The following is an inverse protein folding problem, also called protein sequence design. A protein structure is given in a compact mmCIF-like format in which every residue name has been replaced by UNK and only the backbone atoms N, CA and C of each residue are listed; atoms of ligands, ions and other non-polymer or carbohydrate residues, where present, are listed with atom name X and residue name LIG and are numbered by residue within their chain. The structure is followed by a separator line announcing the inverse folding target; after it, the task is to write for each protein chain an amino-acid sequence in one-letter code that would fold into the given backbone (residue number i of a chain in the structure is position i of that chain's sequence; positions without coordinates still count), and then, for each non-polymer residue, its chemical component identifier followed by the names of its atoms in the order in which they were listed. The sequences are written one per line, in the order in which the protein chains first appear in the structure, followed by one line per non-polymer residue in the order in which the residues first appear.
data_IF_676680221837
#
_entry.id   IF_676680221837
#
_cell.length_a   1.000
_cell.length_b   1.000
_cell.length_c   1.000
_cell.angle_alpha   90.00
_cell.angle_beta   90.00
_cell.angle_gamma   90.00
#
_symmetry.space_group_name_H-M   'P 1'
#
loop_
_entity.id
_entity.type
_entity.pdbx_description
1 polymer ?
#
# COMPACT_ATOMS: atom_id res chain seq x y z
N UNK A 1 27.59 17.45 -20.50
CA UNK A 1 29.11 17.27 -20.09
C UNK A 1 29.08 15.86 -20.10
N UNK A 2 30.13 15.04 -20.70
CA UNK A 2 30.39 13.88 -19.88
C UNK A 2 31.60 14.30 -19.14
N UNK A 3 31.03 13.40 -18.11
CA UNK A 3 32.63 13.35 -16.62
C UNK A 3 33.72 13.67 -18.08
N UNK A 4 34.69 14.71 -17.95
CA UNK A 4 35.51 15.22 -17.94
C UNK A 4 36.54 14.10 -17.73
N UNK A 5 37.68 13.34 -18.41
CA UNK A 5 38.55 12.48 -18.11
C UNK A 5 39.45 12.15 -16.88
N UNK A 6 39.29 14.16 -16.47
CA UNK A 6 40.23 14.25 -15.21
C UNK A 6 39.21 14.05 -13.99
N UNK A 7 37.70 14.12 -13.86
CA UNK A 7 37.09 13.84 -12.77
C UNK A 7 36.40 12.61 -12.91
N UNK A 8 36.50 11.33 -13.72
CA UNK A 8 36.77 9.91 -13.89
C UNK A 8 38.15 9.62 -12.90
N UNK A 9 39.43 9.96 -13.55
CA UNK A 9 40.83 9.52 -12.91
C UNK A 9 41.13 10.30 -11.72
N UNK A 10 40.30 11.45 -10.97
CA UNK A 10 40.22 11.52 -9.93
C UNK A 10 39.05 10.83 -8.59
N UNK A 11 37.97 10.26 -9.25
CA UNK A 11 37.51 9.63 -8.65
C UNK A 11 38.32 8.06 -8.13
N UNK A 12 38.77 7.65 -9.66
CA UNK A 12 39.15 6.55 -9.86
C UNK A 12 40.81 6.40 -8.47
N UNK A 13 41.29 7.48 -8.54
CA UNK A 13 42.44 7.74 -7.47
C UNK A 13 41.92 7.59 -6.14
N UNK A 14 41.47 8.51 -6.04
CA UNK A 14 39.99 8.55 -4.22
C UNK A 14 39.74 6.92 -4.60
N UNK A 15 39.03 6.18 -4.94
CA UNK A 15 38.76 4.59 -4.52
C UNK A 15 39.97 4.14 -4.37
N UNK A 16 41.18 3.97 -5.39
CA UNK A 16 42.39 3.64 -4.96
C UNK A 16 42.65 3.89 -3.52
N UNK A 17 42.81 4.69 -3.30
CA UNK A 17 43.44 5.60 -2.34
C UNK A 17 43.05 4.98 -0.41
N UNK A 18 41.78 3.82 -0.97
CA UNK A 18 41.32 3.11 0.39
C UNK A 18 40.18 4.08 1.33
N UNK A 19 39.68 5.17 0.27
CA UNK A 19 38.51 6.14 0.83
C UNK A 19 36.79 4.95 1.12
N UNK A 20 36.68 5.63 2.06
CA UNK A 20 35.66 5.05 3.18
C UNK A 20 34.22 4.68 2.00
N UNK A 21 33.66 4.24 2.75
CA UNK A 21 31.80 3.96 2.26
C UNK A 21 31.64 5.21 1.98
N UNK A 22 31.37 6.61 2.38
CA UNK A 22 31.73 7.71 1.98
C UNK A 22 32.07 8.20 0.40
N UNK A 23 33.06 7.73 0.25
CA UNK A 23 33.89 8.31 -0.87
C UNK A 23 33.22 7.31 -1.80
N UNK A 24 32.83 6.04 -1.64
CA UNK A 24 32.01 5.16 -3.00
C UNK A 24 30.56 5.30 -2.77
N UNK A 25 29.78 6.00 -2.02
CA UNK A 25 28.21 6.61 -1.84
C UNK A 25 28.50 8.17 -2.80
N UNK A 26 29.10 8.78 -2.61
CA UNK A 26 29.67 10.26 -3.40
C UNK A 26 30.18 9.45 -5.18
N UNK A 27 31.04 9.34 -5.35
CA UNK A 27 30.88 8.51 -6.42
C UNK A 27 29.79 7.80 -7.17
N UNK A 28 28.87 6.94 -6.66
CA UNK A 28 27.60 6.47 -7.26
C UNK A 28 26.39 8.04 -7.14
N UNK A 29 26.58 8.61 -6.29
CA UNK A 29 25.34 9.66 -6.74
C UNK A 29 25.81 10.61 -7.79
N UNK A 30 27.26 11.08 -8.19
CA UNK A 30 27.44 11.57 -8.72
C UNK A 30 27.41 10.49 -10.76
N UNK A 31 27.80 9.73 -10.71
CA UNK A 31 28.06 8.70 -11.62
C UNK A 31 26.01 8.64 -12.19
N UNK A 32 25.68 8.45 -10.95
CA UNK A 32 23.73 7.79 -10.86
C UNK A 32 22.88 9.78 -11.83
N UNK A 33 23.57 10.61 -11.24
CA UNK A 33 23.20 11.87 -11.18
C UNK A 33 23.51 12.54 -12.86
N UNK A 34 24.72 12.00 -13.31
CA UNK A 34 25.07 12.36 -15.05
C UNK A 34 24.43 11.60 -16.01
N UNK A 35 24.20 9.64 -15.68
CA UNK A 35 23.53 8.97 -16.33
C UNK A 35 22.11 9.53 -16.31
N UNK A 36 21.03 10.16 -15.18
CA UNK A 36 20.06 10.66 -15.02
C UNK A 36 20.08 12.32 -15.99
N UNK A 37 20.70 13.19 -15.97
CA UNK A 37 20.82 14.12 -16.63
C UNK A 37 21.12 14.09 -18.44
N UNK A 38 21.55 12.85 -18.75
CA UNK A 38 21.92 12.53 -20.21
C UNK A 38 20.59 11.62 -20.56
N UNK A 39 20.24 11.12 -20.12
CA UNK A 39 18.18 10.44 -20.46
C UNK A 39 17.41 11.85 -20.60
N UNK A 40 17.86 12.77 -18.83
CA UNK A 40 16.98 13.95 -19.44
C UNK A 40 17.01 14.55 -20.54
N UNK A 41 18.10 14.43 -21.16
CA UNK A 41 18.76 15.49 -22.18
C UNK A 41 18.34 14.86 -23.53
N UNK A 42 18.62 13.66 -23.59
CA UNK A 42 17.75 13.13 -24.96
C UNK A 42 16.28 12.93 -24.98
N UNK A 43 15.82 12.88 -23.98
CA UNK A 43 13.85 13.00 -23.81
C UNK A 43 13.86 14.81 -24.27
N UNK A 44 14.50 15.94 -23.69
CA UNK A 44 13.87 16.94 -24.11
C UNK A 44 14.75 17.14 -25.31
N UNK A 45 15.43 16.56 -25.96
CA UNK A 45 16.08 17.01 -27.48
C UNK A 45 17.35 18.27 -27.53
N UNK A 46 17.80 18.19 -26.13
CA UNK A 46 18.97 19.02 -25.69
C UNK A 46 19.58 19.01 -24.76
N UNK A 47 20.58 19.26 -24.68
CA UNK A 47 21.58 19.70 -23.09
C UNK A 47 21.15 21.23 -22.26
N UNK A 48 21.79 20.76 -21.13
CA UNK A 48 21.39 21.82 -20.47
C UNK A 48 21.77 23.19 -21.10
N UNK A 49 20.94 24.24 -20.93
CA UNK A 49 21.16 25.45 -21.44
C UNK A 49 21.73 25.71 -23.07
N UNK A 50 21.57 24.40 -24.09
CA UNK A 50 21.79 24.84 -25.18
C UNK A 50 20.30 24.66 -26.19
N UNK A 51 20.29 25.83 -26.84
CA UNK A 51 19.34 26.40 -27.92
C UNK A 51 19.26 25.42 -29.26
N UNK A 52 18.81 24.78 -28.98
CA UNK A 52 18.42 24.24 -30.68
C UNK A 52 16.86 23.97 -30.92
N UNK A 53 16.82 23.71 -32.27
CA UNK A 53 15.74 23.26 -32.79
C UNK A 53 14.79 22.07 -32.12
N UNK A 54 15.69 20.88 -32.27
CA UNK A 54 15.22 20.06 -31.35
C UNK A 54 14.69 20.08 -30.16
N UNK A 55 14.83 20.62 -29.55
CA UNK A 55 14.11 21.01 -28.17
C UNK A 55 12.33 20.55 -28.07
N UNK A 56 12.04 19.58 -27.00
CA UNK A 56 10.86 19.30 -27.53
C UNK A 56 9.80 20.31 -26.27
N UNK A 57 10.88 19.82 -24.85
CA UNK A 57 10.22 20.65 -23.96
C UNK A 57 11.06 21.52 -22.98
N UNK A 58 10.96 22.23 -21.50
CA UNK A 58 11.84 23.34 -20.73
C UNK A 58 11.75 22.20 -19.53
N UNK A 59 13.34 22.39 -18.69
CA UNK A 59 13.60 21.49 -17.65
C UNK A 59 12.74 23.01 -16.50
N UNK A 60 11.74 22.45 -15.55
CA UNK A 60 11.22 22.89 -14.29
C UNK A 60 11.08 22.82 -13.32
N UNK A 61 12.64 22.67 -12.30
CA UNK A 61 13.41 22.40 -11.32
C UNK A 61 13.65 21.02 -11.56
N UNK A 62 13.55 20.39 -10.12
CA UNK A 62 14.16 18.84 -10.17
C UNK A 62 13.41 18.53 -8.83
N UNK A 63 13.50 17.15 -8.38
CA UNK A 63 12.85 16.53 -7.51
C UNK A 63 13.59 16.00 -6.74
N UNK A 64 13.87 15.32 -5.34
CA UNK A 64 14.82 14.64 -4.97
C UNK A 64 13.92 13.73 -4.87
N UNK A 65 15.04 12.36 -5.05
CA UNK A 65 14.90 11.11 -4.89
C UNK A 65 16.04 10.40 -3.98
N UNK A 66 15.91 9.48 -3.17
CA UNK A 66 16.68 8.83 -1.68
C UNK A 66 16.68 7.50 -2.78
N UNK A 67 17.73 6.80 -3.28
CA UNK A 67 18.50 5.82 -3.50
C UNK A 67 19.22 4.91 -2.47
N UNK A 68 18.81 3.68 -1.38
CA UNK A 68 19.38 3.22 -0.76
C UNK A 68 20.06 2.12 -1.58
N UNK A 69 21.27 2.14 -1.12
CA UNK A 69 22.77 1.18 -1.82
C UNK A 69 23.30 0.55 -0.81
N UNK A 70 23.97 -0.54 -0.93
CA UNK A 70 24.93 -1.10 -0.09
C UNK A 70 25.95 0.13 0.35
N UNK A 71 26.21 0.86 -0.17
CA UNK A 71 27.85 2.39 0.38
C UNK A 71 26.22 3.69 1.19
N UNK A 72 25.02 2.98 1.45
CA UNK A 72 24.17 4.12 1.79
C UNK A 72 23.11 4.80 1.48
N UNK A 73 22.87 5.51 1.37
CA UNK A 73 21.31 6.30 0.74
C UNK A 73 22.36 7.24 -0.19
N UNK A 74 21.82 7.27 -1.45
CA UNK A 74 22.46 8.01 -2.29
C UNK A 74 21.00 8.89 -2.46
N UNK A 75 21.29 10.36 -2.68
CA UNK A 75 20.58 11.25 -2.79
C UNK A 75 20.33 12.05 -4.04
N UNK A 76 19.78 11.38 -5.24
CA UNK A 76 19.56 12.34 -6.45
C UNK A 76 18.14 13.20 -6.94
N UNK A 77 18.60 13.37 -8.08
CA UNK A 77 17.96 15.09 -8.50
C UNK A 77 17.30 14.88 -9.82
N UNK A 78 15.77 14.31 -10.18
CA UNK A 78 15.68 13.81 -11.12
C UNK A 78 14.70 15.24 -11.60
N UNK A 79 15.27 15.69 -13.11
CA UNK A 79 14.12 17.22 -13.33
C UNK A 79 13.39 16.82 -14.05
N UNK A 80 12.12 18.03 -13.51
CA UNK A 80 10.87 18.09 -14.01
C UNK A 80 10.75 19.00 -15.40
N UNK A 81 10.14 18.38 -16.05
CA UNK A 81 9.90 18.89 -17.15
C UNK A 81 8.46 19.80 -17.37
N UNK A 82 8.66 20.91 -17.88
CA UNK A 82 7.18 21.75 -18.13
C UNK A 82 6.08 21.27 -18.79
N UNK A 83 6.31 20.53 -19.57
CA UNK A 83 5.29 19.52 -20.39
C UNK A 83 5.96 17.93 -20.46
N UNK A 84 5.10 17.01 -20.36
CA UNK A 84 5.29 15.71 -20.28
C UNK A 84 5.66 15.29 -18.55
N UNK A 85 6.26 14.12 -18.39
CA UNK A 85 6.26 13.80 -17.50
C UNK A 85 7.99 12.93 -17.69
N UNK A 86 9.34 13.21 -17.14
CA UNK A 86 10.09 12.89 -17.26
C UNK A 86 10.40 10.99 -15.98
N UNK A 87 10.23 10.22 -16.53
CA UNK A 87 11.44 9.02 -15.25
C UNK A 87 12.54 8.53 -15.85
N UNK A 88 13.86 8.79 -14.72
CA UNK A 88 15.12 8.09 -15.33
C UNK A 88 14.56 6.42 -15.16
N UNK A 89 15.04 6.05 -16.71
CA UNK A 89 14.74 4.52 -16.64
C UNK A 89 15.62 3.56 -15.82
N UNK A 90 16.97 4.18 -15.36
CA UNK A 90 17.91 3.41 -13.96
C UNK A 90 16.86 3.09 -12.81
N UNK A 91 15.96 4.42 -12.59
CA UNK A 91 15.44 4.64 -11.48
C UNK A 91 13.88 3.93 -11.76
N UNK A 92 13.21 3.43 -12.88
CA UNK A 92 12.17 2.90 -12.68
C UNK A 92 11.96 2.01 -11.93
N UNK A 93 10.42 2.53 -11.38
CA UNK A 93 9.76 1.60 -10.46
C UNK A 93 9.91 0.12 -10.52
N UNK A 94 9.71 -0.18 -12.30
CA UNK A 94 8.91 -1.64 -12.69
C UNK A 94 10.19 -2.52 -12.59
N UNK A 95 11.22 -2.08 -12.68
CA UNK A 95 12.28 -2.99 -12.77
C UNK A 95 12.04 -3.91 -11.76
N UNK A 96 12.17 -3.96 -10.48
CA UNK A 96 11.90 -4.63 -9.12
C UNK A 96 10.99 -5.46 -9.64
N UNK A 97 9.44 -4.93 -9.88
CA UNK A 97 8.14 -5.60 -10.35
C UNK A 97 8.76 -7.11 -11.74
N UNK A 98 8.96 -6.15 -12.51
CA UNK A 98 9.32 -6.84 -13.65
C UNK A 98 10.47 -8.02 -13.31
N UNK A 99 11.52 -7.69 -12.54
CA UNK A 99 11.96 -9.03 -11.87
C UNK A 99 11.94 -9.72 -11.55
N UNK A 100 10.49 -9.22 -10.48
CA UNK A 100 9.94 -10.14 -9.63
C UNK A 100 8.89 -10.97 -10.55
N UNK A 101 8.00 -10.77 -11.45
CA UNK A 101 7.37 -11.44 -12.48
C UNK A 101 8.27 -12.48 -13.38
N UNK A 102 9.16 -11.83 -13.70
CA UNK A 102 10.51 -12.67 -13.77
C UNK A 102 10.57 -14.00 -13.31
N UNK A 103 10.90 -13.71 -12.15
CA UNK A 103 11.24 -14.81 -11.37
C UNK A 103 10.83 -16.19 -11.25
N UNK A 104 9.49 -15.39 -10.83
CA UNK A 104 7.86 -16.22 -10.54
C UNK A 104 7.73 -16.89 -11.98
N UNK A 105 7.56 -16.47 -12.97
CA UNK A 105 7.43 -17.35 -14.63
C UNK A 105 8.39 -18.32 -14.58
N UNK A 106 9.41 -18.02 -15.07
CA UNK A 106 10.78 -18.70 -14.92
C UNK A 106 10.71 -19.86 -13.60
N UNK A 107 10.51 -20.00 -12.27
CA UNK A 107 10.17 -20.64 -11.79
C UNK A 107 9.73 -21.76 -11.35
N UNK A 108 7.49 -21.44 -12.09
CA UNK A 108 7.12 -22.06 -12.65
C UNK A 108 7.44 -23.10 -13.83
N UNK A 109 8.17 -22.43 -14.43
CA UNK A 109 8.77 -22.91 -16.14
C UNK A 109 9.43 -24.29 -15.50
N UNK A 110 11.08 -24.31 -14.56
CA UNK A 110 11.50 -25.20 -14.69
C UNK A 110 11.60 -25.84 -13.60
N UNK A 111 10.17 -25.69 -12.56
CA UNK A 111 9.89 -27.00 -12.10
C UNK A 111 8.68 -27.68 -12.71
N UNK A 112 8.34 -27.58 -13.97
CA UNK A 112 6.95 -28.01 -14.80
C UNK A 112 5.70 -27.78 -14.07
N UNK A 113 4.89 -26.91 -13.29
CA UNK A 113 3.77 -26.64 -12.72
C UNK A 113 3.53 -25.49 -13.50
N UNK A 114 4.15 -24.91 -15.03
CA UNK A 114 3.45 -24.31 -15.37
C UNK A 114 2.25 -24.03 -15.67
N UNK A 115 1.45 -22.56 -16.13
CA UNK A 115 0.20 -23.12 -17.13
C UNK A 115 0.63 -22.48 -18.25
N UNK A 116 -0.35 -22.84 -19.54
CA UNK A 116 -0.09 -23.23 -21.01
C UNK A 116 0.14 -21.35 -21.06
N UNK A 117 -0.61 -20.33 -20.27
CA UNK A 117 -0.25 -18.96 -20.27
C UNK A 117 0.75 -18.76 -19.75
N UNK A 118 1.86 -19.10 -18.92
CA UNK A 118 3.25 -19.05 -18.77
C UNK A 118 4.10 -19.88 -19.67
N UNK A 119 4.00 -20.73 -20.46
CA UNK A 119 4.78 -21.38 -21.66
C UNK A 119 4.31 -20.50 -22.21
N UNK A 120 3.11 -19.86 -22.89
CA UNK A 120 3.34 -19.07 -24.18
C UNK A 120 4.11 -17.47 -23.63
N UNK A 121 4.26 -17.41 -22.43
CA UNK A 121 4.82 -15.93 -21.95
C UNK A 121 6.30 -16.50 -22.30
N UNK A 122 7.38 -17.38 -21.87
CA UNK A 122 8.59 -17.92 -22.14
C UNK A 122 8.58 -18.07 -23.50
N UNK A 123 7.97 -18.78 -24.19
CA UNK A 123 7.90 -18.12 -25.86
C UNK A 123 8.49 -17.18 -26.01
N UNK A 124 7.31 -16.09 -25.97
CA UNK A 124 6.97 -14.75 -26.12
C UNK A 124 8.58 -14.16 -25.78
N UNK A 125 8.93 -14.31 -24.76
CA UNK A 125 10.39 -13.62 -24.18
C UNK A 125 11.89 -14.07 -24.97
N UNK A 126 11.16 -14.97 -25.83
CA UNK A 126 12.23 -15.70 -26.39
C UNK A 126 13.43 -16.60 -25.61
N UNK A 127 12.94 -17.32 -24.03
CA UNK A 127 14.08 -17.63 -23.68
C UNK A 127 14.30 -19.49 -23.54
N UNK A 128 13.90 -19.87 -25.20
CA UNK A 128 13.91 -21.02 -25.29
C UNK A 128 15.27 -22.04 -25.47
N UNK A 129 16.43 -21.03 -24.75
CA UNK A 129 17.80 -21.55 -24.78
C UNK A 129 18.42 -21.16 -23.35
N UNK A 130 18.46 -21.38 -22.30
CA UNK A 130 19.47 -21.86 -21.39
C UNK A 130 19.43 -20.81 -20.20
N UNK A 131 18.37 -20.33 -19.38
CA UNK A 131 18.21 -19.88 -18.18
C UNK A 131 18.87 -21.28 -17.18
N UNK A 132 19.50 -20.94 -16.29
CA UNK A 132 19.69 -22.20 -15.22
C UNK A 132 18.80 -22.14 -14.07
N UNK A 133 18.57 -23.43 -14.05
CA UNK A 133 17.73 -23.34 -12.14
C UNK A 133 18.55 -22.98 -11.29
N UNK A 134 19.48 -22.87 -11.46
CA UNK A 134 21.00 -22.60 -10.26
C UNK A 134 20.94 -20.87 -10.52
N UNK A 135 20.77 -20.36 -11.86
CA UNK A 135 19.92 -19.22 -11.74
C UNK A 135 19.08 -18.57 -11.37
N UNK A 136 18.14 -19.37 -11.68
CA UNK A 136 16.48 -19.09 -10.96
C UNK A 136 16.22 -18.82 -9.81
N UNK A 137 17.13 -19.75 -8.76
CA UNK A 137 17.14 -19.77 -7.82
C UNK A 137 17.78 -18.88 -6.98
N UNK A 138 19.00 -18.21 -7.50
CA UNK A 138 19.97 -16.75 -7.35
C UNK A 138 19.02 -16.02 -7.29
N UNK A 139 18.05 -15.41 -8.19
CA UNK A 139 17.38 -14.26 -8.87
C UNK A 139 15.78 -14.72 -7.86
N UNK A 140 15.31 -15.66 -7.35
CA UNK A 140 14.74 -16.01 -6.31
C UNK A 140 14.42 -15.56 -4.67
N UNK A 141 16.18 -15.90 -4.59
CA UNK A 141 16.68 -15.88 -3.43
C UNK A 141 17.05 -13.87 -2.71
N UNK A 142 17.52 -13.73 -4.10
CA UNK A 142 17.94 -11.80 -3.94
C UNK A 142 16.27 -11.59 -3.35
N UNK A 143 15.66 -11.62 -4.09
CA UNK A 143 14.07 -10.69 -4.06
C UNK A 143 13.31 -11.33 -2.81
N UNK A 144 13.51 -12.86 -2.22
CA UNK A 144 13.12 -13.22 -1.18
C UNK A 144 13.34 -12.11 0.09
N UNK A 145 14.90 -11.97 -0.08
CA UNK A 145 15.89 -11.46 1.00
C UNK A 145 14.84 -9.95 1.24
N UNK A 146 14.94 -9.13 -0.52
CA UNK A 146 14.68 -7.64 -0.27
C UNK A 146 13.21 -7.95 -0.20
N UNK A 147 12.32 -8.62 -0.01
CA UNK A 147 10.95 -8.48 0.32
C UNK A 147 10.87 -9.14 1.79
N UNK A 148 11.53 -10.34 2.65
CA UNK A 148 11.25 -9.79 3.95
C UNK A 148 12.17 -8.84 4.53
N UNK A 149 13.42 -8.52 4.23
CA UNK A 149 13.68 -6.96 5.01
C UNK A 149 12.63 -6.13 5.20
N UNK A 150 11.73 -5.69 3.74
CA UNK A 150 10.55 -5.15 3.98
C UNK A 150 9.58 -4.82 4.96
N UNK A 151 9.05 -6.36 4.53
CA UNK A 151 7.92 -7.19 5.41
C UNK A 151 8.32 -7.00 7.07
N UNK A 152 9.70 -7.46 7.04
CA UNK A 152 10.36 -7.47 8.82
C UNK A 152 10.59 -5.87 9.18
N UNK A 153 10.72 -5.02 8.65
CA UNK A 153 11.44 -3.67 8.85
C UNK A 153 10.31 -3.27 10.31
N UNK A 154 11.36 -2.89 10.80
CA UNK A 154 10.36 -1.58 12.16
C UNK A 154 9.28 -0.74 11.76
N UNK A 155 8.31 -0.90 12.44
CA UNK A 155 7.10 -0.21 12.57
C UNK A 155 6.95 1.50 13.76
N UNK A 156 7.62 1.65 14.28
CA UNK A 156 8.03 2.19 15.80
C UNK A 156 8.81 3.66 15.39
N UNK A 157 8.63 3.84 14.41
CA UNK A 157 9.48 5.32 13.74
C UNK A 157 8.37 6.76 14.01
N UNK A 158 7.20 6.50 13.52
CA UNK A 158 5.87 6.80 14.31
C UNK A 158 4.62 6.54 14.11
N UNK A 159 3.61 7.22 15.03
CA UNK A 159 2.14 6.39 15.46
C UNK A 159 1.34 6.34 13.87
N UNK A 160 0.59 5.39 14.19
CA UNK A 160 -0.73 5.43 13.20
C UNK A 160 -1.50 5.04 13.30
N UNK A 161 -2.23 6.49 13.14
CA UNK A 161 -3.69 6.54 14.20
C UNK A 161 -4.76 5.74 13.09
N UNK A 162 -4.58 5.50 11.58
CA UNK A 162 -5.15 5.00 10.61
C UNK A 162 -4.60 3.51 10.25
N UNK A 163 -5.32 2.58 10.17
CA UNK A 163 -4.99 1.40 9.30
C UNK A 163 -5.95 1.05 9.02
N UNK A 164 -5.40 0.40 7.28
CA UNK A 164 -6.41 0.02 6.28
C UNK A 164 -5.96 -1.50 6.28
N UNK A 165 -7.25 -2.80 6.33
CA UNK A 165 -6.98 -4.47 6.06
C UNK A 165 -7.93 -4.68 4.86
N UNK A 166 -6.73 -4.99 3.70
CA UNK A 166 -8.12 -5.92 3.25
C UNK A 166 -7.06 -6.88 3.07
N UNK A 167 -7.80 -8.32 1.84
CA UNK A 167 -7.44 -9.52 1.70
C UNK A 167 -7.90 -9.59 -0.29
N UNK A 168 -6.83 -10.25 -0.73
CA UNK A 168 -7.20 -10.57 -1.98
C UNK A 168 -6.94 -12.32 -2.06
N UNK A 169 -7.77 -12.86 -3.37
CA UNK A 169 -7.01 -14.25 -3.74
C UNK A 169 -6.52 -14.35 -4.73
N UNK A 170 -5.45 -15.66 -4.49
CA UNK A 170 -4.46 -16.12 -5.71
C UNK A 170 -4.53 -17.15 -5.60
N UNK A 171 -4.43 -18.16 -6.66
CA UNK A 171 -3.96 -19.13 -6.62
C UNK A 171 -2.50 -19.84 -6.94
N UNK A 172 -2.16 -20.79 -5.83
CA UNK A 172 -1.02 -21.49 -6.02
C UNK A 172 -0.57 -23.07 -6.11
N UNK A 173 -0.12 -23.63 -6.19
CA UNK A 173 0.33 -25.10 -5.99
C UNK A 173 0.79 -25.16 -4.11
N UNK A 174 0.17 -26.11 -3.63
CA UNK A 174 0.11 -26.62 -2.63
C UNK A 174 0.58 -28.21 -2.66
N UNK A 175 1.71 -29.05 -2.69
CA UNK A 175 2.17 -30.07 -3.34
C UNK A 175 1.83 -30.43 -4.75
N UNK A 176 0.92 -31.33 -4.45
CA UNK A 176 0.11 -32.23 -6.16
C UNK A 176 -1.32 -31.11 -6.22
N UNK A 177 -1.84 -30.13 -5.51
CA UNK A 177 -3.18 -29.22 -5.25
C UNK A 177 -3.21 -27.89 -5.41
N UNK A 178 -3.69 -27.23 -6.29
CA UNK A 178 -4.12 -26.29 -6.91
C UNK A 178 -5.15 -25.57 -5.56
N UNK A 179 -4.84 -24.93 -4.65
CA UNK A 179 -5.37 -23.35 -3.66
C UNK A 179 -5.91 -22.67 -3.55
N UNK A 180 -6.51 -21.94 -3.44
CA UNK A 180 -6.45 -20.33 -2.91
C UNK A 180 -5.98 -19.98 -1.91
N UNK A 181 -5.13 -18.75 -1.98
CA UNK A 181 -4.06 -18.64 -0.88
C UNK A 181 -4.54 -16.76 -0.77
N UNK A 182 -4.95 -16.61 0.70
CA UNK A 182 -5.78 -15.26 1.20
C UNK A 182 -3.95 -14.72 0.59
N UNK A 183 -4.17 -13.24 0.21
CA UNK A 183 -2.98 -12.46 0.36
C UNK A 183 -3.39 -11.26 1.12
N UNK A 184 -2.93 -11.01 2.31
CA UNK A 184 -3.59 -10.10 3.51
C UNK A 184 -2.17 -8.89 3.44
N UNK A 185 -3.10 -7.51 3.00
CA UNK A 185 -2.32 -6.23 3.24
C UNK A 185 -2.71 -5.45 4.28
N UNK A 186 -1.51 -4.92 4.85
CA UNK A 186 -2.05 -3.54 5.77
C UNK A 186 -0.92 -2.03 5.05
N UNK A 187 -2.09 -1.33 5.41
CA UNK A 187 -1.72 0.03 5.06
C UNK A 187 -2.01 0.91 6.25
N UNK A 188 -1.45 2.06 6.61
CA UNK A 188 -0.95 3.09 7.52
C UNK A 188 -1.15 4.35 6.97
N UNK A 189 -1.60 5.00 7.85
CA UNK A 189 -1.74 6.77 7.59
C UNK A 189 -0.91 7.37 9.05
N UNK A 190 0.18 7.99 8.53
CA UNK A 190 0.78 8.17 9.70
C UNK A 190 0.23 9.61 10.93
N UNK A 191 1.03 9.96 11.79
CA UNK A 191 0.31 11.17 12.60
C UNK A 191 0.79 12.34 11.58
N UNK A 192 1.36 12.21 10.71
CA UNK A 192 2.11 13.46 9.78
C UNK A 192 0.93 13.40 8.53
N UNK A 193 0.15 12.57 8.40
CA UNK A 193 -0.56 12.17 7.46
C UNK A 193 -0.02 11.84 5.98
N UNK A 194 0.85 10.82 6.03
CA UNK A 194 2.02 10.32 5.03
C UNK A 194 1.19 8.50 4.78
N UNK A 195 0.80 7.90 3.80
CA UNK A 195 0.76 6.42 3.87
C UNK A 195 2.32 5.73 4.15
N UNK A 196 2.19 4.73 4.76
CA UNK A 196 2.96 3.29 4.38
C UNK A 196 2.06 2.21 4.13
N UNK A 197 2.48 1.29 3.45
CA UNK A 197 2.23 -0.21 3.52
C UNK A 197 2.71 -0.72 4.91
N UNK A 198 2.19 -1.41 5.53
CA UNK A 198 2.46 -1.80 7.08
C UNK A 198 3.25 -3.12 6.94
N UNK A 199 2.49 -4.22 6.28
CA UNK A 199 2.87 -5.78 5.95
C UNK A 199 1.85 -6.41 4.76
N UNK A 200 2.77 -7.62 4.67
CA UNK A 200 2.10 -8.34 3.86
C UNK A 200 1.85 -10.17 4.32
N UNK A 201 0.85 -10.91 4.09
CA UNK A 201 1.15 -11.68 4.72
C UNK A 201 0.14 -12.52 3.72
N UNK A 202 0.42 -14.00 3.53
CA UNK A 202 -0.07 -14.70 2.45
C UNK A 202 -0.55 -16.37 3.17
N UNK A 203 -1.51 -16.91 3.47
CA UNK A 203 -2.13 -18.18 4.18
C UNK A 203 -3.40 -18.94 3.33
N UNK A 204 -3.67 -19.75 3.90
CA UNK A 204 -4.42 -20.83 3.18
C UNK A 204 -5.68 -20.30 3.47
N UNK A 205 -6.31 -19.39 4.84
CA UNK A 205 -7.17 -19.07 5.33
C UNK A 205 -7.48 -17.48 5.79
N UNK A 206 -8.76 -16.57 5.55
CA UNK A 206 -8.56 -15.68 6.43
C UNK A 206 -9.16 -15.66 7.91
N UNK A 207 -8.81 -17.27 8.48
CA UNK A 207 -9.63 -17.34 9.97
C UNK A 207 -8.73 -16.07 11.10
N UNK A 208 -9.19 -16.02 12.23
CA UNK A 208 -9.17 -15.53 13.55
C UNK A 208 -7.75 -15.51 13.89
N UNK A 209 -7.53 -16.91 13.35
CA UNK A 209 -5.99 -17.15 13.99
C UNK A 209 -4.54 -16.74 13.26
N UNK A 210 -4.71 -16.35 11.95
CA UNK A 210 -4.30 -15.94 10.96
C UNK A 210 -4.10 -14.68 11.43
N UNK A 211 -5.55 -13.83 11.15
CA UNK A 211 -5.69 -12.45 11.38
C UNK A 211 -4.57 -11.91 12.60
N UNK A 212 -5.43 -12.25 13.79
CA UNK A 212 -4.56 -12.86 15.23
C UNK A 212 -2.78 -12.64 15.04
N UNK A 213 -2.28 -13.88 14.14
CA UNK A 213 -0.91 -13.67 14.40
C UNK A 213 -0.71 -12.62 13.25
N UNK A 214 -1.19 -12.14 12.66
CA UNK A 214 -0.67 -10.76 11.05
C UNK A 214 -0.88 -10.10 12.18
N UNK A 215 -1.52 -9.10 12.95
CA UNK A 215 -1.71 -8.10 13.68
C UNK A 215 -0.86 -7.85 14.80
N UNK A 216 -0.40 -9.08 15.39
CA UNK A 216 0.61 -9.28 16.91
C UNK A 216 2.15 -9.31 15.75
N UNK A 217 2.11 -9.69 14.50
CA UNK A 217 3.47 -9.29 13.62
C UNK A 217 3.75 -7.76 13.35
N UNK A 218 2.45 -6.95 13.11
CA UNK A 218 2.84 -5.66 12.98
C UNK A 218 3.15 -4.80 13.92
N UNK A 219 2.40 -5.22 15.54
CA UNK A 219 2.76 -4.78 16.82
C UNK A 219 4.13 -5.08 17.41
N UNK A 220 4.46 -6.22 17.15
CA UNK A 220 5.67 -6.49 17.64
C UNK A 220 7.02 -6.07 16.75
N UNK A 221 6.64 -5.28 15.88
CA UNK A 221 7.58 -4.61 15.10
C UNK A 221 7.61 -3.44 15.32
N UNK A 222 6.62 -2.58 15.90
CA UNK A 222 6.18 -1.42 16.77
C UNK A 222 5.03 -0.50 16.64
N UNK A 223 4.17 -1.39 15.59
CA UNK A 223 2.86 -0.50 15.37
C UNK A 223 2.35 -0.16 16.54
N UNK A 224 2.16 1.36 16.43
CA UNK A 224 1.82 2.16 17.46
C UNK A 224 0.41 3.60 17.48
N UNK A 225 0.06 3.54 18.44
CA UNK A 225 -1.16 4.97 18.29
C UNK A 225 -2.42 4.37 17.07
N UNK A 226 -2.24 3.41 17.02
CA UNK A 226 -3.96 3.02 16.40
C UNK A 226 -5.30 3.08 16.83
N UNK A 227 -5.92 4.23 15.99
CA UNK A 227 -7.43 4.58 16.84
C UNK A 227 -8.21 3.90 16.17
N UNK A 228 -8.22 4.00 14.47
CA UNK A 228 -9.42 3.26 14.17
C UNK A 228 -8.33 2.33 12.57
N UNK A 229 -9.33 0.97 12.76
CA UNK A 229 -8.98 0.40 11.73
C UNK A 229 -10.36 0.52 10.85
N UNK A 230 -10.23 -0.10 9.65
CA UNK A 230 -10.36 0.14 8.46
C UNK A 230 -10.98 -1.12 7.27
N UNK A 231 -11.62 -1.73 7.18
CA UNK A 231 -11.61 -3.25 7.34
C UNK A 231 -12.94 -3.41 6.10
N UNK A 232 -13.04 -4.52 5.76
CA UNK A 232 -14.60 -5.36 5.61
C UNK A 232 -14.89 -6.23 6.66
N UNK A 233 -16.54 -6.48 6.57
CA UNK A 233 -16.84 -7.35 7.99
C UNK A 233 -16.71 -9.23 7.96
N UNK A 234 -15.17 -8.84 8.30
CA UNK A 234 -15.25 -10.40 8.55
C UNK A 234 -15.09 -10.84 10.16
N UNK A 235 -15.95 -11.66 10.78
CA UNK A 235 -15.76 -12.45 12.08
C UNK A 235 -14.57 -12.46 12.58
N UNK A 236 -13.54 -13.39 11.81
CA UNK A 236 -12.36 -13.65 12.47
C UNK A 236 -11.34 -12.14 12.58
N UNK A 237 -11.41 -11.32 11.61
CA UNK A 237 -10.87 -9.86 11.42
C UNK A 237 -11.32 -8.86 12.53
N UNK A 238 -12.69 -8.86 12.60
CA UNK A 238 -13.12 -8.20 14.19
C UNK A 238 -12.38 -8.48 15.88
N UNK A 239 -12.68 -10.02 15.55
CA UNK A 239 -12.32 -10.42 16.69
C UNK A 239 -10.88 -10.21 16.90
N UNK A 240 -9.92 -10.27 16.28
CA UNK A 240 -8.60 -10.04 16.11
C UNK A 240 -8.17 -8.99 16.31
N UNK A 241 -8.76 -7.80 15.71
CA UNK A 241 -8.41 -6.08 16.10
C UNK A 241 -8.65 -6.06 17.24
N UNK A 242 -9.96 -6.27 17.65
CA UNK A 242 -10.38 -6.29 19.05
C UNK A 242 -9.46 -7.02 20.03
N UNK A 243 -8.89 -8.27 20.12
CA UNK A 243 -7.61 -8.90 21.46
C UNK A 243 -6.51 -8.33 20.46
N UNK A 244 -5.90 -7.43 20.04
CA UNK A 244 -4.88 -7.16 19.34
C UNK A 244 -4.42 -6.12 19.32
N UNK A 245 -5.22 -4.91 19.03
CA UNK A 245 -5.69 -3.62 18.86
C UNK A 245 -5.92 -2.77 19.70
N UNK A 246 -5.97 -3.35 20.96
CA UNK A 246 -6.71 -2.49 22.28
C UNK A 246 -6.58 -1.00 22.08
N UNK A 247 -8.32 -0.59 22.47
CA UNK A 247 -8.59 0.59 22.43
C UNK A 247 -8.70 1.84 21.34
N UNK A 248 -8.97 0.48 20.00
CA UNK A 248 -8.69 1.39 18.70
C UNK A 248 -10.75 0.80 18.05
N UNK A 249 -11.09 2.38 17.63
CA UNK A 249 -12.20 1.47 16.97
C UNK A 249 -12.31 0.32 15.37
N UNK A 250 -13.58 0.72 15.41
CA UNK A 250 -13.29 -0.91 14.37
C UNK A 250 -14.71 0.09 13.00
N UNK A 251 -13.70 0.46 11.45
CA UNK A 251 -14.88 0.95 10.89
C UNK A 251 -15.07 -0.39 9.85
N UNK A 252 -16.23 -0.61 9.34
CA UNK A 252 -16.60 -1.29 8.33
C UNK A 252 -16.21 -0.71 7.01
N UNK A 253 -16.12 -1.12 5.97
CA UNK A 253 -15.78 -0.80 4.62
C UNK A 253 -17.41 -0.56 4.39
N UNK A 254 -17.68 1.14 3.78
CA UNK A 254 -19.12 1.63 3.62
C UNK A 254 -19.39 0.83 1.75
N UNK A 255 -18.29 0.82 0.83
CA UNK A 255 -18.26 0.49 -0.24
C UNK A 255 -18.65 -1.45 -0.36
N UNK A 256 -18.00 -2.07 0.48
CA UNK A 256 -18.28 -3.63 0.61
C UNK A 256 -19.64 -4.03 1.79
N UNK A 257 -19.91 -2.65 2.46
CA UNK A 257 -21.23 -2.54 3.57
C UNK A 257 -22.40 -2.45 2.24
N UNK A 258 -22.61 -1.73 1.01
CA UNK A 258 -23.40 -1.00 0.40
C UNK A 258 -23.45 -2.02 -0.85
N UNK A 259 -22.44 -3.33 -1.50
CA UNK A 259 -22.39 -4.68 -1.91
C UNK A 259 -23.88 -5.37 -0.94
N UNK A 260 -23.25 -5.62 0.06
CA UNK A 260 -24.04 -6.40 1.02
C UNK A 260 -25.23 -6.01 1.05
N UNK A 261 -25.99 -5.06 1.24
CA UNK A 261 -27.52 -4.29 0.93
C UNK A 261 -27.88 -4.70 -0.89
N UNK A 262 -26.59 -4.45 -1.96
CA UNK A 262 -27.28 -4.78 -3.19
C UNK A 262 -27.58 -6.25 -3.21
N UNK A 263 -26.56 -6.97 -2.52
CA UNK A 263 -26.82 -8.54 -2.68
C UNK A 263 -28.47 -9.01 -1.89
N UNK A 264 -29.39 -8.26 -1.04
CA UNK A 264 -30.57 -8.25 -0.70
C UNK A 264 -31.37 -8.05 -0.97
N UNK A 265 -31.16 -7.21 -2.13
CA UNK A 265 -32.86 -6.10 -2.80
C UNK A 265 -32.57 -6.77 -4.37
N UNK A 266 -33.95 -6.91 -5.21
CA UNK A 266 -34.23 -7.15 -6.26
C UNK A 266 -33.48 -5.75 -7.47
N UNK A 267 -33.26 -6.41 -8.33
CA UNK A 267 -31.83 -5.54 -9.32
C UNK A 267 -32.80 -4.06 -9.66
N UNK A 268 -34.07 -4.31 -9.62
CA UNK A 268 -34.82 -2.97 -10.14
C UNK A 268 -35.12 -1.94 -8.84
N UNK A 269 -34.61 -2.45 -7.65
CA UNK A 269 -34.54 -1.46 -6.95
C UNK A 269 -33.41 -0.85 -5.95
N UNK A 270 -32.19 -1.70 -6.94
CA UNK A 270 -30.95 -1.46 -6.44
C UNK A 270 -30.60 0.33 -6.27
N UNK A 271 -31.03 1.11 -7.49
CA UNK A 271 -30.71 2.68 -6.87
C UNK A 271 -31.25 2.98 -6.36
N UNK A 272 -32.84 2.94 -5.96
CA UNK A 272 -33.21 3.85 -5.03
C UNK A 272 -32.80 3.49 -3.71
N UNK A 273 -32.63 2.07 -3.44
CA UNK A 273 -32.23 1.98 -2.36
C UNK A 273 -30.68 2.33 -1.83
N UNK A 274 -29.66 2.36 -2.64
CA UNK A 274 -28.24 2.91 -2.65
C UNK A 274 -28.73 4.27 -2.80
N UNK A 275 -29.31 5.06 -3.08
CA UNK A 275 -29.57 6.40 -2.92
C UNK A 275 -29.98 7.18 -1.75
N UNK A 276 -31.05 6.01 -1.49
CA UNK A 276 -31.35 5.95 -0.04
C UNK A 276 -30.03 6.17 1.03
N UNK A 277 -29.47 4.72 0.91
CA UNK A 277 -28.48 4.41 2.16
C UNK A 277 -27.06 5.81 1.78
N UNK A 278 -27.19 5.72 0.98
CA UNK A 278 -25.91 7.35 0.78
C UNK A 278 -25.95 8.56 1.25
N UNK A 279 -27.02 8.91 1.57
CA UNK A 279 -27.80 9.84 2.50
C UNK A 279 -27.10 9.95 3.45
N UNK A 280 -26.74 8.88 4.40
CA UNK A 280 -26.83 8.94 5.72
C UNK A 280 -24.96 9.22 5.65
N UNK A 281 -24.58 9.25 4.97
CA UNK A 281 -23.07 9.79 4.73
C UNK A 281 -22.64 10.82 4.24
N UNK A 282 -23.61 11.76 3.60
CA UNK A 282 -23.57 12.80 3.25
C UNK A 282 -24.12 13.86 4.32
N UNK A 283 -23.98 13.94 5.75
CA UNK A 283 -24.93 14.23 6.80
C UNK A 283 -23.61 15.61 7.59
N UNK A 284 -23.52 16.20 7.81
CA UNK A 284 -22.81 17.36 8.21
C UNK A 284 -22.01 16.67 9.02
N UNK A 285 -22.70 16.29 10.06
CA UNK A 285 -22.00 15.68 11.44
C UNK A 285 -22.58 13.97 11.95
N UNK A 286 -22.07 13.95 13.35
CA UNK A 286 -22.33 12.85 13.30
C UNK A 286 -23.51 11.82 14.27
N UNK A 287 -24.55 13.42 14.95
CA UNK A 287 -25.70 13.32 14.97
C UNK A 287 -26.61 13.22 13.93
N UNK A 288 -26.59 14.01 13.30
CA UNK A 288 -27.30 13.75 11.73
C UNK A 288 -27.20 12.60 11.10
N UNK A 289 -25.61 11.65 10.95
CA UNK A 289 -25.71 10.90 10.14
C UNK A 289 -26.63 9.71 10.87
N UNK A 290 -26.32 9.74 12.59
CA UNK A 290 -27.41 8.92 13.59
C UNK A 290 -28.76 8.61 13.01
N UNK A 291 -29.10 10.03 13.17
CA UNK A 291 -30.74 10.31 12.85
C UNK A 291 -30.88 9.64 11.09
N UNK A 292 -30.13 10.29 10.34
CA UNK A 292 -30.18 9.96 8.90
C UNK A 292 -30.55 8.52 8.88
N UNK A 293 -29.62 7.80 9.25
CA UNK A 293 -29.71 6.36 9.86
C UNK A 293 -30.90 5.32 9.98
N UNK A 294 -31.69 6.17 11.28
CA UNK A 294 -32.38 5.48 11.84
C UNK A 294 -33.47 5.66 10.68
N UNK A 295 -33.91 6.99 10.36
CA UNK A 295 -34.95 7.33 9.40
C UNK A 295 -34.83 6.46 7.97
N UNK A 296 -33.99 5.90 7.77
CA UNK A 296 -33.72 5.34 6.12
C UNK A 296 -34.31 3.71 6.84
N UNK A 297 -33.95 3.33 7.68
CA UNK A 297 -34.25 2.31 7.89
C UNK A 297 -35.79 1.92 8.63
N UNK A 298 -36.44 2.96 9.07
CA UNK A 298 -37.54 2.93 9.19
C UNK A 298 -37.92 2.80 7.56
N UNK A 299 -37.89 3.84 6.63
CA UNK A 299 -38.45 3.97 5.36
C UNK A 299 -38.24 2.46 4.66
N UNK A 300 -37.03 1.90 5.32
CA UNK A 300 -36.88 0.73 4.16
C UNK A 300 -37.63 -0.71 5.22
N UNK A 301 -37.95 -0.54 6.29
CA UNK A 301 -38.89 -1.67 6.60
C UNK A 301 -39.73 -2.07 6.25
N UNK A 302 -40.94 -1.47 5.52
CA UNK A 302 -41.90 -1.92 4.80
C UNK A 302 -41.65 -2.88 3.93
N UNK A 303 -40.58 -2.51 2.75
CA UNK A 303 -40.49 -2.63 1.63
C UNK A 303 -38.94 -3.89 1.56
N UNK A 304 -38.19 -3.69 2.71
CA UNK A 304 -37.22 -4.23 2.69
C UNK A 304 -36.74 -4.11 4.08
N UNK A 305 -37.12 -4.95 4.64
CA UNK A 305 -36.92 -5.71 6.01
C UNK A 305 -35.76 -5.75 6.89
N UNK A 306 -35.33 -6.69 5.83
CA UNK A 306 -33.93 -7.68 5.89
C UNK A 306 -32.99 -5.91 6.02
N UNK A 307 -32.94 -5.14 4.63
CA UNK A 307 -31.82 -4.29 4.73
C UNK A 307 -31.88 -3.24 5.81
N UNK A 308 -32.91 -2.87 6.32
CA UNK A 308 -32.89 -2.06 7.61
C UNK A 308 -32.29 -2.40 8.87
N UNK A 309 -33.09 -3.73 9.32
CA UNK A 309 -32.24 -4.49 10.05
C UNK A 309 -31.03 -4.96 10.14
N UNK A 310 -29.83 -4.70 8.84
CA UNK A 310 -28.70 -4.84 8.47
C UNK A 310 -28.26 -3.89 8.87
N UNK A 311 -28.95 -2.28 8.08
CA UNK A 311 -28.64 -1.02 8.79
C UNK A 311 -28.45 -0.75 10.10
N UNK A 312 -29.39 -1.06 10.91
CA UNK A 312 -29.56 -0.98 12.80
C UNK A 312 -28.51 -2.13 13.19
N UNK A 313 -28.17 -3.11 12.67
CA UNK A 313 -26.79 -4.33 13.44
C UNK A 313 -25.79 -4.04 12.80
N UNK A 314 -25.28 -2.84 12.06
CA UNK A 314 -24.61 -2.30 11.24
C UNK A 314 -23.99 -0.91 12.06
N UNK A 315 -25.12 -0.16 12.53
CA UNK A 315 -25.23 1.27 12.34
C UNK A 315 -23.73 1.69 13.13
N UNK A 316 -23.33 1.45 14.53
CA UNK A 316 -22.29 1.27 15.47
C UNK A 316 -20.82 1.16 14.36
N UNK A 317 -20.54 -0.40 13.73
CA UNK A 317 -19.26 -0.61 13.12
C UNK A 317 -19.61 0.82 11.45
N UNK A 318 -20.86 1.05 10.97
CA UNK A 318 -20.62 1.66 9.44
C UNK A 318 -20.39 2.99 10.03
N UNK A 319 -20.99 3.72 10.79
CA UNK A 319 -20.74 5.17 11.22
C UNK A 319 -19.65 5.20 12.39
N UNK A 320 -18.74 4.46 12.48
CA UNK A 320 -17.60 5.06 13.55
C UNK A 320 -16.43 5.85 12.99
N UNK A 321 -16.60 6.03 11.84
CA UNK A 321 -15.62 7.39 11.39
C UNK A 321 -16.12 8.39 11.62
N UNK A 322 -17.40 8.52 12.17
CA UNK A 322 -17.77 9.60 12.69
C UNK A 322 -17.35 10.55 14.09
N UNK A 323 -16.55 9.70 14.58
CA UNK A 323 -16.13 9.73 15.60
C UNK A 323 -14.61 10.96 16.01
N UNK A 324 -14.41 11.09 14.27
CA UNK A 324 -13.37 11.77 14.02
C UNK A 324 -13.13 13.08 13.08
N UNK A 325 -12.36 13.82 12.63
CA UNK A 325 -12.72 15.04 12.10
C UNK A 325 -13.05 14.89 11.22
N UNK A 326 -13.89 15.94 10.70
CA UNK A 326 -15.05 15.37 9.33
C UNK A 326 -13.95 15.84 8.13
N UNK A 327 -12.63 16.58 8.29
CA UNK A 327 -11.97 16.45 7.16
C UNK A 327 -11.72 15.22 6.46
N UNK A 328 -11.04 13.75 7.63
CA UNK A 328 -10.92 12.79 7.29
C UNK A 328 -12.24 12.09 6.80
N UNK A 329 -13.46 11.90 6.77
CA UNK A 329 -14.72 11.03 6.81
C UNK A 329 -14.24 10.61 5.68
N UNK A 330 -14.62 11.63 4.61
CA UNK A 330 -14.32 10.88 3.16
C UNK A 330 -12.85 9.48 2.56
N UNK A 331 -11.98 9.91 3.73
CA UNK A 331 -10.61 8.69 3.61
C UNK A 331 -10.92 7.50 4.48
N UNK A 332 -11.55 7.95 5.53
CA UNK A 332 -11.44 6.73 6.55
C UNK A 332 -12.80 5.93 6.35
N UNK A 333 -13.64 6.15 5.67
CA UNK A 333 -14.77 5.55 6.03
C UNK A 333 -15.07 3.85 4.79
N UNK A 334 -14.20 4.02 3.95
CA UNK A 334 -13.59 2.91 3.08
C UNK A 334 -12.51 2.27 3.01
N UNK A 335 -12.08 0.89 2.62
CA UNK A 335 -10.92 0.94 1.92
C UNK A 335 -10.53 0.74 0.57
N UNK A 336 -11.47 2.03 -0.18
CA UNK A 336 -10.77 2.61 -1.36
C UNK A 336 -9.08 2.68 -1.96
N UNK A 337 -8.62 3.11 -0.93
CA UNK A 337 -7.13 3.40 -0.31
C UNK A 337 -6.24 2.18 -0.88
N UNK A 338 -6.76 0.99 -0.21
CA UNK A 338 -6.24 -0.08 -0.41
C UNK A 338 -6.93 -1.20 -1.61
N UNK A 339 -8.13 -1.08 -2.24
CA UNK A 339 -8.59 -1.21 -3.24
C UNK A 339 -7.73 -1.12 -4.58
N UNK A 340 -7.14 0.06 -4.48
CA UNK A 340 -5.98 0.46 -5.55
C UNK A 340 -4.69 -0.22 -5.51
N UNK A 341 -4.26 -0.50 -4.34
CA UNK A 341 -3.08 -1.53 -3.76
C UNK A 341 -3.69 -2.43 -4.50
N UNK A 342 -4.55 -3.64 -3.94
CA UNK A 342 -4.87 -4.72 -4.81
C UNK A 342 -5.16 -4.66 -5.93
N UNK A 343 -5.83 -4.00 -6.77
CA UNK A 343 -5.77 -4.04 -7.89
C UNK A 343 -4.56 -3.97 -8.60
N UNK A 344 -3.80 -3.37 -8.29
CA UNK A 344 -2.32 -3.36 -8.99
C UNK A 344 -1.37 -4.92 -8.31
N UNK A 345 -1.64 -5.28 -7.18
CA UNK A 345 -1.20 -6.62 -6.72
C UNK A 345 -1.84 -7.84 -7.96
N UNK A 346 -3.20 -7.85 -7.54
CA UNK A 346 -3.84 -8.79 -8.64
C UNK A 346 -3.76 -8.44 -9.90
N UNK A 347 -3.66 -7.30 -10.78
CA UNK A 347 -3.40 -7.46 -12.40
C UNK A 347 -2.33 -7.61 -12.74
N UNK A 348 -0.88 -7.98 -11.47
CA UNK A 348 0.45 -9.07 -11.85
C UNK A 348 0.37 -9.96 -11.52
N UNK A 349 -0.54 -10.59 -10.43
CA UNK A 349 -0.52 -11.80 -9.91
C UNK A 349 -1.54 -12.60 -11.15
N UNK A 350 -2.99 -12.16 -11.72
CA UNK A 350 -3.44 -12.31 -13.09
C UNK A 350 -2.62 -12.81 -13.96
N UNK A 351 -1.59 -11.93 -14.55
CA UNK A 351 -0.22 -12.73 -15.21
C UNK A 351 0.30 -13.98 -15.54
N UNK A 352 0.54 -14.16 -14.05
CA UNK A 352 0.88 -15.64 -13.50
C UNK A 352 -0.20 -16.51 -13.57
N UNK A 353 -1.32 -16.65 -12.91
CA UNK A 353 -2.79 -17.10 -12.93
C UNK A 353 -2.57 -18.04 -11.78
N UNK A 354 -1.71 -19.08 -11.85
CA UNK A 354 -1.23 -20.23 -10.91
C UNK A 354 0.41 -20.08 -10.94
N UNK A 355 0.67 -19.93 -9.48
CA UNK A 355 1.88 -19.43 -8.83
C UNK A 355 2.20 -21.32 -8.19
N UNK A 356 3.71 -21.98 -8.84
CA UNK A 356 4.67 -22.32 -8.51
C UNK A 356 4.40 -22.86 -6.98
N UNK A 357 4.06 -21.90 -5.75
CA UNK A 357 4.23 -21.81 -4.66
C UNK A 357 3.98 -20.77 -3.82
N UNK A 358 3.63 -20.70 -2.20
CA UNK A 358 3.41 -19.63 -2.01
C UNK A 358 4.48 -18.69 -1.70
N UNK A 359 6.01 -19.01 -1.64
CA UNK A 359 6.92 -18.37 -1.59
C UNK A 359 7.08 -17.15 -2.41
N UNK A 360 6.84 -17.81 -3.83
CA UNK A 360 6.46 -16.82 -4.83
C UNK A 360 5.41 -16.12 -5.00
N UNK A 361 3.92 -16.44 -4.73
CA UNK A 361 3.29 -15.40 -4.21
C UNK A 361 3.72 -14.59 -3.28
N UNK A 362 4.22 -14.56 -2.79
CA UNK A 362 4.85 -13.31 -1.44
C UNK A 362 5.94 -12.38 -2.09
N UNK A 363 6.79 -13.46 -2.98
CA UNK A 363 7.66 -12.58 -3.34
C UNK A 363 7.25 -11.63 -4.55
N UNK A 364 6.18 -11.62 -5.42
CA UNK A 364 5.59 -11.04 -6.49
C UNK A 364 4.74 -9.85 -5.78
N UNK A 365 4.10 -10.25 -5.00
CA UNK A 365 3.00 -9.11 -4.06
C UNK A 365 4.27 -7.94 -2.92
N UNK A 366 5.39 -8.85 -2.87
CA UNK A 366 6.36 -7.89 -1.73
C UNK A 366 6.86 -7.24 -2.56
N UNK A 367 6.95 -7.37 -3.86
CA UNK A 367 8.14 -6.41 -4.73
C UNK A 367 7.01 -5.60 -5.29
N UNK A 368 5.15 -5.59 -5.63
CA UNK A 368 4.57 -4.65 -5.82
C UNK A 368 4.52 -3.76 -4.66
N UNK A 369 4.04 -4.10 -3.41
CA UNK A 369 3.88 -3.76 -2.46
C UNK A 369 5.06 -3.04 -1.74
N UNK A 370 6.21 -3.39 -2.20
CA UNK A 370 7.34 -2.63 -1.63
C UNK A 370 7.68 -1.50 -2.86
N UNK A 371 7.06 -1.50 -3.98
CA UNK A 371 7.69 -0.53 -4.88
C UNK A 371 6.09 1.00 -4.57
N UNK A 372 5.29 0.68 -4.15
CA UNK A 372 4.11 1.49 -3.76
C UNK A 372 4.93 1.74 -2.61
N UNK A 373 5.22 1.41 -1.59
CA UNK A 373 5.67 2.21 -0.46
C UNK A 373 6.89 3.36 -0.58
N UNK A 374 7.72 2.89 -1.77
CA UNK A 374 8.65 3.97 -2.01
C UNK A 374 7.79 5.09 -3.09
N UNK A 375 6.90 4.65 -3.92
CA UNK A 375 5.97 5.62 -4.55
C UNK A 375 5.26 6.63 -3.27
N UNK A 376 4.94 6.15 -2.15
CA UNK A 376 4.46 7.11 -1.66
C UNK A 376 5.31 7.86 -0.53
N UNK A 377 6.14 7.23 -0.47
CA UNK A 377 7.24 8.12 0.89
C UNK A 377 8.08 8.62 -0.20
N UNK A 378 8.10 9.29 -1.58
CA UNK A 378 8.43 10.45 -2.60
C UNK A 378 7.26 11.32 -2.89
N UNK A 379 6.28 11.15 -2.93
CA UNK A 379 4.66 11.74 -3.00
C UNK A 379 4.95 13.46 -2.44
N UNK A 380 4.81 13.69 -3.22
CA UNK A 380 4.59 15.38 -3.05
C UNK A 380 3.88 15.72 -2.28
N UNK A 381 2.60 14.68 -2.14
CA UNK A 381 1.22 15.32 -1.88
C UNK A 381 0.79 14.08 -0.33
N UNK A 382 0.78 14.77 0.88
CA UNK A 382 0.22 14.29 1.95
C UNK A 382 -1.41 13.52 1.65
N UNK A 383 -1.32 12.11 2.08
CA UNK A 383 -3.04 11.52 2.10
C UNK A 383 -3.91 12.50 2.76
N UNK A 384 -3.49 12.28 3.98
CA UNK A 384 -4.04 13.56 5.31
C UNK A 384 -3.00 15.26 4.89
N UNK A 385 -3.63 16.17 5.50
CA UNK A 385 -2.58 17.60 5.56
C UNK A 385 -2.13 17.23 6.82
N UNK A 386 -1.50 17.75 7.20
CA UNK A 386 -0.40 17.89 8.63
C UNK A 386 -1.73 18.33 10.12
N UNK A 387 -1.91 19.45 9.29
CA UNK A 387 -2.99 20.23 10.06
C UNK A 387 -4.49 19.67 10.28
N UNK A 388 -4.55 18.26 9.39
CA UNK A 388 -5.98 18.34 9.83
C UNK A 388 -5.74 16.53 10.95
N UNK A 389 -4.54 16.31 10.85
CA UNK A 389 -4.08 15.18 11.76
C UNK A 389 -3.58 15.82 13.19
N UNK A 390 -3.40 16.73 13.31
CA UNK A 390 -3.12 17.44 14.76
C UNK A 390 -4.69 17.67 15.51
N UNK A 391 -5.24 17.63 14.82
CA UNK A 391 -7.14 17.38 15.46
C UNK A 391 -7.15 16.17 16.02
N UNK A 392 -6.22 15.19 15.32
CA UNK A 392 -6.68 13.97 16.34
C UNK A 392 -5.98 14.26 17.96
N UNK A 393 -5.51 15.14 18.26
CA UNK A 393 -4.90 15.12 19.14
C UNK A 393 -5.83 15.64 20.53
N UNK A 394 -6.74 16.87 19.90
CA UNK A 394 -7.77 17.42 20.72
C UNK A 394 -8.82 16.28 21.24
N UNK A 395 -8.96 15.05 20.23
CA UNK A 395 -9.51 13.87 20.91
C UNK A 395 -9.88 13.36 21.67
N UNK A 396 -8.57 13.06 21.86
CA UNK A 396 -7.61 11.96 23.20
C UNK A 396 -7.48 13.04 24.25
N UNK A 397 -7.81 14.19 24.58
CA UNK A 397 -7.93 15.18 25.77
C UNK A 397 -9.67 15.09 26.24
N UNK A 398 -10.37 15.46 25.41
CA UNK A 398 -11.66 15.21 25.65
C UNK A 398 -12.14 13.77 26.06
N UNK A 399 -11.83 12.70 25.60
CA UNK A 399 -11.92 11.33 26.13
C UNK A 399 -11.42 11.62 27.71
N UNK A 400 -9.94 11.60 27.69
CA UNK A 400 -9.61 11.69 28.94
C UNK A 400 -10.37 12.52 30.33
N UNK A 401 -9.90 13.42 29.91
CA UNK A 401 -11.50 14.52 31.04
C UNK A 401 -12.77 14.00 30.97
N UNK A 402 -13.67 13.11 29.68
CA UNK A 402 -14.62 12.51 30.22
C UNK A 402 -14.35 10.97 31.33
N UNK A 403 -13.85 10.72 31.14
CA UNK A 403 -12.98 9.16 32.32
C UNK A 403 -12.93 9.75 33.57
N UNK A 404 -12.22 11.03 33.28
CA UNK A 404 -11.57 12.06 35.09
C UNK A 404 -12.95 11.92 35.49
N UNK A 405 -14.23 12.73 34.98
CA UNK A 405 -15.65 13.70 35.36
C UNK A 405 -16.09 12.44 35.32
N UNK A 406 -16.07 11.34 35.04
CA UNK A 406 -17.14 10.24 35.05
C UNK A 406 -16.40 9.25 36.39
N UNK A 407 -15.01 9.17 36.28
CA UNK A 407 -14.95 8.25 37.68
C UNK A 407 -15.13 9.22 39.18
N UNK A 408 -15.02 10.63 38.63
CA UNK A 408 -15.15 11.92 39.86
C UNK A 408 -16.66 11.76 40.08
N UNK A 409 -17.78 11.88 39.34
CA UNK A 409 -19.03 11.56 39.59
C UNK A 409 -19.69 10.22 40.38
N UNK A 410 -18.61 8.93 40.01
CA UNK A 410 -18.94 7.76 40.84
C UNK A 410 -18.33 7.77 42.20
N UNK A 411 -17.18 8.31 42.70
CA UNK A 411 -16.51 8.62 43.58
C UNK A 411 -17.48 9.62 44.67
N UNK A 412 -18.08 10.92 44.36
CA UNK A 412 -19.12 11.50 44.48
C UNK A 412 -20.22 11.14 44.84
N UNK A 413 -20.97 10.09 44.48
CA UNK A 413 -22.52 9.12 44.54
C UNK A 413 -22.01 7.89 45.22
N UNK A 414 -20.79 7.92 45.99
CA UNK A 414 -20.62 6.40 47.05
C UNK A 414 -20.27 7.05 48.06
#
# INVERSE_FOLDING_TARGET
MALSQSALSELLDAIRAGGGEDTLRDAMTLILQELIELEASEVIGAARYERTDERTTHRNGSRTRVLSTKAGDVKLHIPKLREGSFFPALLEPRRRIDRALWAVIMEAYVHGVSTRKVDDLVVALGIDAGVSKSEVSRICRELDDIVAAFRDRPLGHIPFPYVFLDATYVKAHDGASVVSKAVVIATGVTAKGDREVLGLAVGDSEDGAFWTAFLRSLRSRGLSGVRLVISDAHEGLKGAIAAVLLGSAWQRCRVHFLRNVLARIPKGSADMVLAAVRTIFAQPDAASVKEQLGEIADKLTPRFPAVAEMLIEAAADVTAFTAFPLAHWRKIWSTNPLERVNKEVKRRTDVVGIFPNEAAVTRLAGAVLLEIHDEWAVAERRYLSEGSMALLDGLADDDATKEVDGARALLLAS
#
